data_IF_673115070821
#
_entry.id   IF_673115070821
#
_cell.length_a   1.000
_cell.length_b   1.000
_cell.length_c   1.000
_cell.angle_alpha   90.00
_cell.angle_beta   90.00
_cell.angle_gamma   90.00
#
_symmetry.space_group_name_H-M   'P 1'
#
loop_
_entity.id
_entity.type
_entity.pdbx_description
1 polymer ?
#
# COMPACT_ATOMS: atom_id res chain seq x y z
N UNK A 1 2.59 1.44 17.12
CA UNK A 1 2.44 2.49 16.03
C UNK A 1 1.04 1.96 15.33
N UNK A 2 0.23 1.11 15.30
CA UNK A 2 -1.35 1.65 15.40
C UNK A 2 -1.11 2.13 13.65
N UNK A 3 -2.21 3.05 13.97
CA UNK A 3 -2.42 4.09 12.30
C UNK A 3 -1.98 4.88 12.61
N UNK A 4 -0.48 5.54 13.76
CA UNK A 4 -0.08 6.70 13.84
C UNK A 4 0.81 7.59 12.71
N UNK A 5 1.03 7.09 11.83
CA UNK A 5 2.11 7.74 10.95
C UNK A 5 1.42 7.33 9.18
N UNK A 6 0.21 6.83 9.46
CA UNK A 6 -1.26 7.09 8.15
C UNK A 6 -1.95 8.29 8.45
N UNK A 7 -2.07 8.81 7.20
CA UNK A 7 -2.65 10.16 6.78
C UNK A 7 -3.93 9.82 5.91
N UNK A 8 -5.33 10.31 6.32
CA UNK A 8 -5.94 10.35 4.90
C UNK A 8 -6.95 8.91 5.01
N UNK A 9 -7.05 7.84 6.54
CA UNK A 9 -7.91 7.35 6.82
C UNK A 9 -9.01 7.22 6.21
N UNK A 10 -9.64 6.23 5.58
CA UNK A 10 -11.16 5.99 5.45
C UNK A 10 -11.08 4.60 5.92
N UNK A 11 -12.31 4.90 6.93
CA UNK A 11 -12.84 3.87 7.60
C UNK A 11 -13.84 3.14 7.08
N UNK A 12 -14.20 2.27 6.08
CA UNK A 12 -15.70 1.61 5.87
C UNK A 12 -15.59 0.59 6.74
N UNK A 13 -16.98 0.35 6.88
CA UNK A 13 -17.27 -0.66 8.10
C UNK A 13 -17.28 -0.49 9.08
N UNK A 14 -16.42 -1.90 9.54
CA UNK A 14 -16.03 -1.87 10.60
C UNK A 14 -14.47 -0.98 10.60
N UNK A 15 -14.00 -0.49 9.85
CA UNK A 15 -13.04 -0.08 10.07
C UNK A 15 -11.15 -0.53 9.52
N UNK A 16 -10.41 -0.36 9.77
CA UNK A 16 -9.21 -0.78 9.70
C UNK A 16 -9.16 -1.39 11.23
N UNK A 17 -8.14 -2.59 11.03
CA UNK A 17 -7.63 -3.50 12.08
C UNK A 17 -6.43 -3.71 12.36
N UNK A 18 -5.41 -4.20 13.17
CA UNK A 18 -4.04 -4.04 13.36
C UNK A 18 -3.81 -5.43 14.03
N UNK A 19 -3.52 -6.77 13.31
CA UNK A 19 -3.50 -7.78 13.88
C UNK A 19 -2.32 -8.87 13.26
N UNK A 20 -1.60 -9.61 14.59
CA UNK A 20 -0.41 -10.39 14.66
C UNK A 20 -0.35 -11.27 13.12
N UNK A 21 0.60 -12.32 12.71
CA UNK A 21 1.13 -13.40 12.19
C UNK A 21 0.97 -14.73 12.73
N UNK A 22 0.51 -15.51 12.18
CA UNK A 22 -0.54 -16.00 11.42
C UNK A 22 -1.97 -15.26 11.94
N UNK A 23 -2.70 -14.45 10.84
CA UNK A 23 -4.16 -14.40 10.71
C UNK A 23 -4.90 -15.57 10.58
N UNK A 24 -6.25 -15.37 10.78
CA UNK A 24 -7.28 -16.43 10.90
C UNK A 24 -7.47 -16.98 9.15
N UNK A 25 -7.25 -18.23 9.14
CA UNK A 25 -7.37 -18.48 7.55
C UNK A 25 -6.72 -17.85 6.20
N UNK A 26 -5.18 -17.32 7.49
CA UNK A 26 -4.05 -16.99 6.55
C UNK A 26 -2.96 -18.14 6.37
N UNK A 27 -2.07 -17.33 5.92
CA UNK A 27 -0.46 -17.89 5.66
C UNK A 27 0.81 -17.42 6.43
N UNK A 28 1.33 -17.83 6.87
CA UNK A 28 2.60 -17.15 7.18
C UNK A 28 3.36 -15.92 6.05
N UNK A 29 3.63 -15.20 7.19
CA UNK A 29 4.66 -14.22 5.83
C UNK A 29 6.11 -14.90 5.41
N UNK A 30 6.23 -14.07 4.35
CA UNK A 30 7.63 -15.05 3.79
C UNK A 30 8.94 -14.91 4.76
N UNK A 31 9.13 -13.29 5.40
CA UNK A 31 9.99 -13.06 6.15
C UNK A 31 9.66 -12.92 7.47
N UNK A 32 10.49 -13.67 8.23
CA UNK A 32 10.33 -13.52 10.29
C UNK A 32 10.23 -11.86 10.29
N UNK A 33 11.00 -11.05 9.98
CA UNK A 33 10.55 -9.79 10.31
C UNK A 33 9.37 -8.95 10.55
N UNK A 34 8.47 -9.76 9.61
CA UNK A 34 6.86 -9.03 9.75
C UNK A 34 6.67 -9.87 10.57
N UNK A 35 5.54 -9.15 11.75
CA UNK A 35 4.96 -9.94 12.95
C UNK A 35 3.41 -9.29 12.57
N UNK A 36 2.73 -7.95 11.94
CA UNK A 36 1.70 -7.33 11.74
C UNK A 36 1.20 -7.11 10.30
N UNK A 37 0.19 -7.47 10.68
CA UNK A 37 -0.51 -7.18 9.35
C UNK A 37 -1.87 -6.24 9.65
N UNK A 38 -2.22 -4.73 8.78
CA UNK A 38 -3.80 -4.07 8.46
C UNK A 38 -4.25 -5.01 7.71
N UNK A 39 -6.07 -5.17 8.05
CA UNK A 39 -7.02 -6.07 7.74
C UNK A 39 -7.71 -4.44 7.24
N UNK A 40 -8.65 -4.74 6.34
CA UNK A 40 -9.89 -4.14 5.62
C UNK A 40 -11.62 -4.87 6.44
N UNK A 41 -12.10 -3.58 6.29
CA UNK A 41 -13.81 -4.55 6.39
C UNK A 41 -14.52 -4.81 5.35
N UNK A 42 -15.62 -4.80 5.44
CA UNK A 42 -16.44 -4.86 4.11
C UNK A 42 -16.85 -3.64 3.41
N UNK A 43 -16.62 -2.55 3.96
CA UNK A 43 -16.69 -1.61 2.64
C UNK A 43 -15.17 -1.09 2.62
N UNK A 44 -15.09 -0.39 1.56
CA UNK A 44 -13.15 0.44 1.59
C UNK A 44 -13.15 0.74 2.40
N UNK A 45 -12.25 0.38 2.82
CA UNK A 45 -11.10 1.06 3.65
C UNK A 45 -9.59 1.89 2.67
N UNK A 46 -9.04 2.79 3.07
CA UNK A 46 -7.81 3.59 2.54
C UNK A 46 -7.19 4.19 3.53
N UNK A 47 -5.87 4.21 3.15
CA UNK A 47 -4.72 4.38 4.01
C UNK A 47 -3.65 5.85 3.64
N UNK A 48 -3.24 6.72 3.46
CA UNK A 48 -1.96 7.25 2.73
C UNK A 48 -0.84 7.58 3.21
N UNK A 49 0.32 7.69 3.10
CA UNK A 49 1.49 8.25 3.28
C UNK A 49 2.05 9.59 2.67
N UNK A 50 2.38 10.65 2.66
CA UNK A 50 2.95 11.56 2.30
C UNK A 50 4.20 12.05 2.23
N UNK A 51 5.28 10.79 1.38
CA UNK A 51 6.81 11.18 1.79
C UNK A 51 7.31 12.29 1.53
N UNK A 52 8.41 13.39 2.06
CA UNK A 52 8.67 14.42 1.73
C UNK A 52 10.03 13.89 1.25
N UNK A 53 10.60 14.07 0.19
CA UNK A 53 11.56 13.63 -0.08
C UNK A 53 12.95 14.38 0.08
N UNK A 54 12.65 15.21 -0.07
CA UNK A 54 13.97 16.09 0.65
C UNK A 54 14.38 15.89 2.31
N UNK A 55 13.01 15.67 3.20
CA UNK A 55 13.54 15.34 4.09
C UNK A 55 14.25 14.03 4.65
N UNK A 56 13.95 13.15 3.96
CA UNK A 56 14.80 12.17 3.62
C UNK A 56 16.00 11.94 2.89
N UNK A 57 16.59 13.29 2.36
CA UNK A 57 17.53 13.50 2.18
C UNK A 57 17.95 13.90 0.53
N UNK A 58 16.87 13.59 -0.27
CA UNK A 58 16.93 13.90 -1.52
C UNK A 58 16.73 15.19 -2.29
N UNK A 59 18.44 15.31 -2.20
CA UNK A 59 18.11 17.11 -2.65
C UNK A 59 17.30 17.22 -4.12
N UNK A 60 16.65 18.88 -4.43
CA UNK A 60 16.00 18.69 -6.18
C UNK A 60 16.98 18.77 -6.77
N UNK A 61 18.36 19.24 -7.15
CA UNK A 61 18.74 19.04 -7.82
C UNK A 61 19.32 17.20 -8.37
N UNK A 62 19.60 16.45 -7.27
CA UNK A 62 19.50 15.31 -7.76
C UNK A 62 17.97 14.84 -7.89
N UNK A 63 16.97 15.22 -7.94
CA UNK A 63 15.82 14.32 -8.54
C UNK A 63 15.30 15.23 -9.74
N UNK A 64 15.80 16.72 -10.04
CA UNK A 64 15.72 16.71 -11.53
C UNK A 64 16.23 16.49 -12.46
N UNK A 65 17.63 16.09 -11.88
CA UNK A 65 18.88 16.10 -12.85
C UNK A 65 19.19 14.46 -12.82
N UNK A 66 19.20 14.05 -11.73
CA UNK A 66 19.36 12.45 -12.26
C UNK A 66 18.26 11.22 -11.98
N UNK A 67 16.84 11.81 -11.63
CA UNK A 67 15.43 11.14 -11.77
C UNK A 67 15.78 9.64 -11.50
N UNK A 68 16.81 9.28 -9.98
CA UNK A 68 16.98 8.11 -9.89
C UNK A 68 15.95 7.49 -9.74
N UNK A 69 15.72 5.84 -9.31
CA UNK A 69 14.68 5.23 -9.70
C UNK A 69 14.44 5.51 -8.04
N UNK A 70 12.57 5.32 -8.35
CA UNK A 70 12.29 5.69 -7.19
C UNK A 70 11.20 4.31 -7.72
N UNK A 71 11.24 3.20 -6.19
CA UNK A 71 10.63 1.87 -6.55
C UNK A 71 9.53 1.79 -5.35
N UNK A 72 8.30 0.88 -5.47
CA UNK A 72 7.46 1.14 -4.20
C UNK A 72 6.93 -0.24 -4.24
N UNK A 73 6.91 -0.69 -3.62
CA UNK A 73 6.36 -2.42 -3.22
C UNK A 73 5.40 -2.41 -1.95
N UNK A 74 4.53 -3.10 -1.92
CA UNK A 74 3.52 -3.59 -1.33
C UNK A 74 3.34 -5.02 -1.36
N UNK A 75 2.93 -5.67 -0.06
CA UNK A 75 2.44 -6.80 0.27
C UNK A 75 0.74 -7.20 0.54
N UNK A 76 0.30 -8.00 0.07
CA UNK A 76 -1.19 -7.94 0.16
C UNK A 76 -1.38 -9.16 0.45
N UNK A 77 -2.39 -9.60 0.91
CA UNK A 77 -3.17 -11.12 0.94
C UNK A 77 -4.88 -10.97 1.47
N UNK A 78 -5.57 -12.02 0.81
CA UNK A 78 -6.97 -12.82 1.50
C UNK A 78 -6.97 -13.65 2.51
N UNK A 79 -7.86 -13.95 3.34
CA UNK A 79 -8.37 -14.52 3.52
C UNK A 79 -8.99 -15.88 2.91
N UNK A 80 -8.28 -17.63 3.32
CA UNK A 80 -8.96 -18.58 2.48
C UNK A 80 -10.64 -18.49 2.51
N UNK A 81 -11.43 -18.15 3.74
CA UNK A 81 -12.63 -18.13 3.79
C UNK A 81 -13.60 -17.44 3.17
N UNK A 82 -13.08 -15.89 2.52
CA UNK A 82 -13.48 -15.38 2.16
C UNK A 82 -13.06 -14.30 1.27
N UNK A 83 -13.69 -13.89 -0.34
CA UNK A 83 -13.17 -12.90 -0.96
C UNK A 83 -13.10 -11.53 -0.50
N UNK A 84 -12.04 -10.96 -1.59
CA UNK A 84 -11.58 -9.47 -0.93
C UNK A 84 -11.35 -8.38 -2.82
N UNK A 85 -10.96 -7.37 -2.13
CA UNK A 85 -10.44 -6.42 -3.15
C UNK A 85 -9.62 -5.88 -2.41
N UNK A 86 -8.24 -5.68 -3.61
CA UNK A 86 -7.57 -4.72 -3.44
C UNK A 86 -6.80 -3.60 -4.64
N UNK A 87 -6.72 -2.66 -3.76
CA UNK A 87 -6.16 -1.33 -4.72
C UNK A 87 -4.53 -0.36 -3.94
N UNK A 88 -3.85 -0.10 -4.98
CA UNK A 88 -2.70 0.41 -4.89
C UNK A 88 -2.52 1.47 -5.82
N UNK A 89 -2.55 2.61 -5.60
CA UNK A 89 -2.23 3.80 -6.05
C UNK A 89 -0.72 4.74 -5.36
N UNK A 90 -0.17 5.51 -6.27
CA UNK A 90 1.01 5.90 -5.98
C UNK A 90 1.70 7.18 -6.74
N UNK A 91 1.51 8.08 -6.72
CA UNK A 91 1.87 9.65 -6.81
C UNK A 91 3.39 10.35 -6.82
N UNK A 92 3.55 10.47 -8.18
CA UNK A 92 4.93 11.38 -7.52
C UNK A 92 4.18 12.75 -7.59
N UNK A 93 4.64 13.42 -6.95
CA UNK A 93 4.34 15.02 -7.10
C UNK A 93 5.28 15.95 -6.91
N UNK A 94 4.84 17.54 -7.21
CA UNK A 94 5.66 18.46 -7.49
C UNK A 94 5.46 19.22 -5.70
N UNK A 95 5.92 20.56 -5.89
CA UNK A 95 6.25 21.49 -4.49
C UNK A 95 4.54 22.06 -4.48
N UNK A 96 3.90 22.12 -5.25
CA UNK A 96 2.51 21.92 -5.49
C UNK A 96 1.95 21.09 -5.56
N UNK A 97 2.07 20.11 -5.06
CA UNK A 97 0.99 18.98 -5.08
C UNK A 97 0.65 18.41 -6.49
N UNK A 98 0.90 19.16 -7.57
CA UNK A 98 0.50 18.37 -9.41
C UNK A 98 0.97 17.20 -8.91
N UNK A 99 0.44 16.53 -10.00
CA UNK A 99 0.82 15.26 -10.13
C UNK A 99 1.50 15.16 -11.57
N UNK A 100 2.82 14.59 -11.47
CA UNK A 100 3.82 14.28 -12.04
C UNK A 100 4.17 13.21 -12.86
N UNK A 101 3.64 11.93 -11.93
CA UNK A 101 3.37 10.87 -12.31
C UNK A 101 2.36 9.80 -11.38
N UNK A 102 1.87 9.23 -12.03
CA UNK A 102 0.94 8.02 -11.47
C UNK A 102 0.87 6.98 -11.87
N UNK A 103 1.14 5.80 -10.94
CA UNK A 103 0.75 4.19 -10.91
C UNK A 103 -0.34 4.33 -9.96
N UNK A 104 -1.11 3.47 -10.59
CA UNK A 104 -2.45 3.10 -10.18
C UNK A 104 -2.67 1.39 -10.71
N UNK A 105 -2.72 0.63 -9.72
CA UNK A 105 -3.30 -0.82 -10.03
C UNK A 105 -4.51 -1.14 -10.93
N UNK A 106 -4.93 -2.11 -11.68
CA UNK A 106 -5.58 -2.81 -11.54
C UNK A 106 -6.68 -2.87 -10.04
N UNK A 107 -7.71 -3.11 -10.01
CA UNK A 107 -8.49 -3.58 -9.06
C UNK A 107 -8.28 -4.95 -8.60
N UNK A 108 -7.41 -5.28 -7.96
CA UNK A 108 -6.93 -7.50 -7.59
C UNK A 108 -7.93 -7.18 -7.29
N UNK A 109 -8.80 -8.62 -7.60
CA UNK A 109 -9.83 -9.53 -6.95
C UNK A 109 -9.38 -11.00 -6.37
N UNK A 110 -9.63 -10.86 -5.15
CA UNK A 110 -8.94 -12.14 -4.59
C UNK A 110 -10.50 -13.27 -4.06
N UNK A 111 -10.79 -14.31 -4.80
CA UNK A 111 -11.97 -15.05 -4.85
C UNK A 111 -11.55 -15.69 -3.39
N UNK A 112 -13.06 -16.24 -2.69
CA UNK A 112 -12.91 -16.98 -1.63
C UNK A 112 -12.24 -18.79 -2.25
N UNK A 113 -12.01 -19.27 -1.37
CA UNK A 113 -11.43 -20.52 -1.33
C UNK A 113 -10.09 -20.41 -1.90
N UNK A 114 -9.15 -18.93 -1.87
CA UNK A 114 -7.85 -18.68 -2.30
C UNK A 114 -6.98 -19.18 -1.42
N UNK A 115 -6.12 -20.23 -1.63
CA UNK A 115 -4.44 -20.33 -0.91
C UNK A 115 -3.96 -19.58 0.65
N UNK A 116 -4.60 -18.46 0.21
CA UNK A 116 -4.09 -17.64 1.14
C UNK A 116 -2.84 -16.91 0.95
N UNK A 117 -2.21 -16.81 0.19
CA UNK A 117 -0.50 -16.40 0.34
C UNK A 117 -0.97 -15.08 -0.42
N UNK A 118 0.42 -14.30 0.55
CA UNK A 118 1.13 -13.51 0.47
C UNK A 118 1.22 -12.77 -1.33
N UNK A 119 1.14 -11.75 -1.92
CA UNK A 119 1.39 -11.60 -3.01
C UNK A 119 1.83 -9.95 -2.74
N UNK A 120 3.20 -9.98 -3.68
CA UNK A 120 4.33 -8.99 -3.98
C UNK A 120 3.36 -7.85 -5.15
N UNK A 121 3.24 -6.72 -4.81
CA UNK A 121 3.05 -5.99 -5.75
C UNK A 121 3.99 -4.72 -6.10
N UNK A 122 4.75 -4.36 -7.26
CA UNK A 122 5.65 -3.55 -7.14
C UNK A 122 5.60 -2.75 -8.86
N UNK A 123 6.49 -1.49 -8.30
CA UNK A 123 6.19 -0.58 -9.71
C UNK A 123 7.37 0.26 -9.43
N UNK A 124 8.36 0.41 -10.77
CA UNK A 124 9.07 1.49 -10.75
C UNK A 124 8.91 2.66 -11.25
N UNK A 125 9.41 3.89 -11.11
CA UNK A 125 8.70 5.28 -11.37
C UNK A 125 10.63 5.01 -11.81
N UNK A 126 10.63 5.58 -13.59
CA UNK A 126 11.60 6.01 -14.07
C UNK A 126 11.53 6.74 -15.34
N UNK A 127 12.55 8.03 -15.19
CA UNK A 127 12.61 9.16 -16.46
C UNK A 127 10.89 9.79 -15.72
N UNK A 128 10.73 10.08 -14.97
CA UNK A 128 9.72 11.13 -14.70
C UNK A 128 9.58 12.41 -14.94
N UNK A 129 11.24 12.90 -14.50
CA UNK A 129 11.17 14.57 -15.67
C UNK A 129 11.14 15.11 -14.09
N UNK A 130 11.59 16.66 -14.24
CA UNK A 130 11.82 17.31 -13.07
C UNK A 130 11.12 17.73 -12.37
N UNK A 131 11.46 17.58 -10.96
CA UNK A 131 10.04 19.08 -9.88
C UNK A 131 9.69 17.38 -8.84
N UNK A 132 9.94 16.59 -8.92
CA UNK A 132 9.33 15.78 -7.92
C UNK A 132 9.97 15.96 -6.51
N UNK A 133 8.88 15.97 -5.69
CA UNK A 133 9.07 16.32 -4.32
C UNK A 133 8.45 15.18 -3.40
N UNK A 134 7.37 15.06 -3.55
CA UNK A 134 6.67 14.07 -2.61
C UNK A 134 6.52 12.61 -3.39
N UNK A 135 6.10 12.02 -2.69
CA UNK A 135 5.82 10.65 -3.12
C UNK A 135 4.51 10.57 -2.35
N UNK A 136 3.29 10.40 -3.01
CA UNK A 136 1.99 10.06 -2.04
C UNK A 136 1.87 8.67 -2.41
N UNK A 137 1.66 7.32 -1.25
CA UNK A 137 1.78 6.08 -1.32
C UNK A 137 -0.07 5.76 -0.81
N UNK A 138 -0.62 5.21 -1.38
CA UNK A 138 -1.90 5.26 -0.79
C UNK A 138 -2.97 3.33 -1.22
N UNK A 139 -2.66 2.94 -0.13
CA UNK A 139 -3.46 1.61 -0.71
C UNK A 139 -4.80 1.31 -0.17
N UNK A 140 -5.58 0.29 -0.48
CA UNK A 140 -7.08 -0.19 0.35
C UNK A 140 -7.42 -1.18 -0.02
N UNK A 141 -8.93 -1.53 0.31
CA UNK A 141 -9.60 -2.40 -0.24
C UNK A 141 -10.63 -2.98 0.59
N UNK A 142 -11.48 -3.64 0.35
CA UNK A 142 -12.55 -4.50 0.92
C UNK A 142 -13.12 -5.74 0.87
N UNK A 143 -14.05 -6.51 1.73
CA UNK A 143 -14.82 -7.77 1.43
C UNK A 143 -15.21 -7.73 0.18
N UNK A 144 -15.76 -8.73 -0.35
CA UNK A 144 -16.78 -9.20 -1.74
C UNK A 144 -17.95 -9.97 -1.30
N UNK A 145 -17.97 -9.61 0.16
CA UNK A 145 -19.32 -10.71 0.99
C UNK A 145 -20.29 -10.63 1.73
N UNK A 146 -19.70 -8.80 2.00
CA UNK A 146 -20.61 -7.82 2.93
C UNK A 146 -20.87 -8.60 4.15
N UNK A 147 -19.64 -9.39 5.06
CA UNK A 147 -19.43 -9.71 6.24
C UNK A 147 -18.84 -8.65 7.60
N UNK A 148 -19.98 -8.55 8.18
CA UNK A 148 -19.67 -7.89 9.64
C UNK A 148 -17.74 -8.37 9.85
N UNK A 149 -17.13 -7.34 10.19
CA UNK A 149 -15.70 -7.77 10.72
C UNK A 149 -14.63 -7.72 9.67
N UNK A 150 -13.85 -8.05 10.07
CA UNK A 150 -12.49 -7.94 8.89
C UNK A 150 -12.08 -9.23 7.99
N UNK A 151 -13.02 -9.13 6.82
CA UNK A 151 -12.89 -10.15 6.03
C UNK A 151 -12.50 -9.88 4.65
N UNK A 152 -12.01 -8.27 4.69
CA UNK A 152 -11.54 -7.79 3.31
C UNK A 152 -9.69 -7.97 3.65
N UNK A 153 -9.21 -7.27 2.67
CA UNK A 153 -8.03 -7.49 2.38
C UNK A 153 -6.60 -7.14 3.26
N UNK A 154 -5.66 -7.84 3.92
CA UNK A 154 -4.59 -7.97 4.70
C UNK A 154 -3.69 -7.17 3.71
N UNK A 155 -2.89 -6.37 4.42
CA UNK A 155 -1.80 -5.63 3.93
C UNK A 155 -0.86 -5.10 5.12
N UNK A 156 0.74 -5.41 4.24
CA UNK A 156 1.55 -4.79 5.65
C UNK A 156 2.88 -4.93 4.09
N UNK A 157 4.20 -4.89 4.92
CA UNK A 157 5.73 -4.58 4.65
C UNK A 157 5.14 -3.84 3.11
N UNK A 158 4.84 -2.42 3.13
CA UNK A 158 5.00 -1.14 2.36
C UNK A 158 6.26 -0.31 1.70
N UNK A 159 6.88 -0.18 1.28
CA UNK A 159 8.30 0.02 0.92
C UNK A 159 7.84 1.41 -0.01
N UNK A 160 8.70 2.54 -0.04
CA UNK A 160 9.37 3.17 -0.60
C UNK A 160 10.27 3.41 -0.92
N UNK A 161 11.86 3.06 -1.66
CA UNK A 161 13.04 2.93 -2.04
C UNK A 161 13.24 4.05 -3.49
N UNK A 162 14.73 4.71 -2.58
CA UNK A 162 15.40 5.19 -4.14
C UNK A 162 16.50 5.20 -4.53
N UNK A 163 16.73 4.23 -5.28
CA UNK A 163 17.69 3.33 -5.96
C UNK A 163 18.91 4.14 -7.27
N UNK A 164 20.16 3.69 -7.76
CA UNK A 164 20.84 4.47 -8.44
C UNK A 164 20.56 4.34 -9.71
#
# INVERSE_FOLDING_TARGET
>A
EDLEHWGEVENGGDGWKVEELPGDFGKEFPSEEVHKYFVTSYEWCRKAQVIDLRAEGYWEELMDTTQPKIMVRDWYAGRSDAGCLYELCVKLLSENEDVLAEYKSETVTIPQDNDASWTEISHTFSSYGPGVRFVRFEHGGQDTLFWKGWYGVRVTNSSVTVEP
#
